data_IF_355614057555
#
_entry.id   IF_355614057555
#
_cell.length_a   1.000
_cell.length_b   1.000
_cell.length_c   1.000
_cell.angle_alpha   90.00
_cell.angle_beta   90.00
_cell.angle_gamma   90.00
#
_symmetry.space_group_name_H-M   'P 1'
#
loop_
_entity.id
_entity.type
_entity.pdbx_description
1 polymer ?
#
# COMPACT_ATOMS: atom_id res chain seq x y z
N UNK A 1 -49.71 -46.62 -22.68
CA UNK A 1 -49.81 -45.21 -21.20
C UNK A 1 -48.25 -45.73 -21.04
N UNK A 2 -47.03 -45.19 -21.66
CA UNK A 2 -45.88 -45.43 -21.53
C UNK A 2 -45.10 -44.43 -20.44
N UNK A 3 -45.27 -44.84 -18.98
CA UNK A 3 -45.73 -43.93 -17.77
C UNK A 3 -44.02 -43.76 -16.95
N UNK A 4 -42.75 -43.35 -17.73
CA UNK A 4 -41.88 -42.91 -17.33
C UNK A 4 -40.98 -41.70 -17.73
N UNK A 5 -41.51 -40.64 -16.77
CA UNK A 5 -41.32 -39.20 -17.18
C UNK A 5 -40.76 -38.40 -16.28
N UNK A 6 -40.19 -39.16 -15.18
CA UNK A 6 -39.81 -38.04 -13.88
C UNK A 6 -38.57 -38.90 -13.21
N UNK A 7 -38.31 -40.10 -13.47
CA UNK A 7 -37.01 -40.53 -13.17
C UNK A 7 -35.78 -40.15 -14.06
N UNK A 8 -36.46 -39.87 -15.48
CA UNK A 8 -34.87 -39.46 -16.52
C UNK A 8 -34.71 -37.75 -16.19
N UNK A 9 -35.46 -37.07 -15.20
CA UNK A 9 -35.17 -35.80 -15.08
C UNK A 9 -34.10 -35.16 -13.76
N UNK A 10 -34.50 -36.05 -12.59
CA UNK A 10 -33.73 -36.73 -11.44
C UNK A 10 -32.29 -36.83 -11.69
N UNK A 11 -32.08 -37.59 -12.76
CA UNK A 11 -30.82 -38.18 -12.66
C UNK A 11 -29.42 -37.53 -13.65
N UNK A 12 -30.44 -36.51 -14.36
CA UNK A 12 -29.57 -35.35 -14.94
C UNK A 12 -28.86 -34.31 -13.86
N UNK A 13 -29.18 -34.05 -12.67
CA UNK A 13 -29.23 -33.70 -11.56
C UNK A 13 -27.57 -33.76 -10.65
N UNK A 14 -27.24 -35.19 -10.79
CA UNK A 14 -26.19 -35.44 -9.90
C UNK A 14 -24.88 -35.73 -10.68
N UNK A 15 -24.75 -34.93 -11.92
CA UNK A 15 -23.13 -34.79 -12.60
C UNK A 15 -22.84 -33.24 -12.22
N UNK A 16 -21.83 -33.71 -10.86
CA UNK A 16 -21.21 -32.67 -10.82
C UNK A 16 -19.89 -32.62 -11.39
N UNK A 17 -20.02 -31.71 -12.89
CA UNK A 17 -18.90 -31.82 -13.60
C UNK A 17 -18.32 -30.91 -13.29
N UNK A 18 -16.82 -31.75 -12.39
CA UNK A 18 -15.44 -30.84 -11.74
C UNK A 18 -14.78 -30.41 -13.08
N UNK A 19 -15.21 -29.51 -12.99
CA UNK A 19 -14.50 -28.54 -14.31
C UNK A 19 -13.09 -27.69 -13.79
N UNK A 20 -12.19 -27.42 -14.92
CA UNK A 20 -10.95 -26.95 -14.68
C UNK A 20 -11.00 -25.81 -13.99
N UNK A 21 -10.51 -25.78 -12.90
CA UNK A 21 -10.16 -24.36 -12.61
C UNK A 21 -8.61 -23.75 -12.05
N UNK A 22 -8.63 -22.93 -11.90
CA UNK A 22 -7.33 -21.89 -11.20
C UNK A 22 -7.62 -20.86 -10.62
N UNK A 23 -6.83 -21.21 -9.24
CA UNK A 23 -7.12 -20.59 -7.76
C UNK A 23 -5.82 -19.56 -7.80
N UNK A 24 -5.59 -18.60 -7.29
CA UNK A 24 -4.72 -17.30 -7.19
C UNK A 24 -5.53 -16.49 -5.84
N UNK A 25 -4.32 -16.09 -5.06
CA UNK A 25 -4.36 -15.06 -3.49
C UNK A 25 -4.91 -14.03 -4.75
N UNK A 26 -5.61 -13.22 -3.31
CA UNK A 26 -6.17 -12.16 -3.91
C UNK A 26 -5.01 -10.72 -4.06
N UNK A 27 -4.21 -10.79 -3.09
CA UNK A 27 -3.40 -9.86 -3.29
C UNK A 27 -2.06 -11.03 -2.69
N UNK A 28 -0.51 -9.87 -3.22
CA UNK A 28 0.81 -10.03 -2.60
C UNK A 28 1.30 -9.06 -2.98
N UNK A 29 2.64 -8.78 -2.51
CA UNK A 29 3.63 -7.67 -2.13
C UNK A 29 4.91 -8.26 -2.41
N UNK A 30 5.71 -7.53 -3.28
CA UNK A 30 6.47 -7.81 -3.94
C UNK A 30 7.75 -7.10 -2.77
N UNK A 31 9.08 -7.73 -2.48
CA UNK A 31 10.24 -7.26 -1.87
C UNK A 31 10.46 -6.13 -2.25
N UNK A 32 11.52 -5.35 -1.53
CA UNK A 32 11.78 -4.10 -1.65
C UNK A 32 13.07 -4.50 -2.69
N UNK A 33 13.53 -4.92 -3.76
CA UNK A 33 14.47 -5.46 -4.85
C UNK A 33 13.45 -5.97 -5.41
N UNK A 34 11.97 -5.90 -5.93
CA UNK A 34 11.20 -5.80 -6.43
C UNK A 34 10.99 -7.60 -7.40
N UNK A 35 11.42 -8.09 -6.35
CA UNK A 35 10.56 -9.71 -6.31
C UNK A 35 9.98 -10.19 -5.62
N UNK A 36 9.03 -10.94 -6.46
CA UNK A 36 7.63 -11.61 -6.22
C UNK A 36 7.28 -12.61 -6.42
N UNK A 37 6.52 -13.74 -5.28
CA UNK A 37 6.58 -14.46 -6.17
C UNK A 37 5.05 -14.93 -5.86
N UNK A 38 4.55 -15.49 -7.35
CA UNK A 38 3.04 -15.79 -7.35
C UNK A 38 2.54 -17.14 -7.68
N UNK A 39 1.64 -18.00 -6.54
CA UNK A 39 1.56 -18.96 -6.49
C UNK A 39 -0.07 -19.71 -7.04
N UNK A 40 -0.28 -20.19 -8.44
CA UNK A 40 -1.42 -20.50 -8.78
C UNK A 40 -1.55 -21.61 -8.47
N UNK A 41 -2.71 -21.91 -7.19
CA UNK A 41 -3.18 -23.71 -7.68
C UNK A 41 -4.14 -23.97 -8.94
N UNK A 42 -4.03 -25.06 -9.61
CA UNK A 42 -4.58 -25.65 -10.79
C UNK A 42 -5.17 -27.17 -10.50
N UNK A 43 -6.54 -27.22 -10.97
CA UNK A 43 -6.57 -28.76 -11.11
C UNK A 43 -7.57 -28.99 -12.22
N UNK A 44 -6.83 -30.31 -12.86
CA UNK A 44 -7.15 -29.78 -14.25
C UNK A 44 -8.05 -31.51 -14.54
N UNK A 45 -9.20 -31.91 -15.11
CA UNK A 45 -9.94 -32.95 -14.97
C UNK A 45 -9.28 -33.88 -16.25
N UNK A 46 -9.07 -35.03 -16.22
CA UNK A 46 -8.57 -36.07 -16.94
C UNK A 46 -6.99 -36.11 -17.23
N UNK A 47 -6.27 -36.71 -18.13
CA UNK A 47 -4.55 -36.86 -18.22
C UNK A 47 -4.49 -35.43 -18.73
N UNK A 48 -3.06 -35.38 -18.71
CA UNK A 48 -2.55 -33.70 -19.23
C UNK A 48 -1.01 -34.25 -19.56
N UNK A 49 -0.94 -33.70 -20.91
CA UNK A 49 0.34 -34.24 -21.37
C UNK A 49 0.69 -32.54 -21.96
N UNK A 50 0.26 -31.40 -22.12
CA UNK A 50 0.92 -30.51 -22.65
C UNK A 50 -0.34 -29.07 -22.05
N UNK A 51 0.77 -28.43 -21.14
CA UNK A 51 0.32 -27.57 -20.57
C UNK A 51 0.99 -26.32 -20.85
N UNK A 52 0.49 -25.16 -21.02
CA UNK A 52 1.19 -23.65 -21.06
C UNK A 52 0.50 -23.07 -20.17
N UNK A 53 1.51 -22.38 -19.55
CA UNK A 53 0.74 -21.14 -18.35
C UNK A 53 1.37 -20.02 -19.07
N UNK A 54 0.94 -18.70 -18.57
CA UNK A 54 1.11 -17.52 -19.04
C UNK A 54 0.58 -16.37 -17.79
N UNK A 55 1.34 -15.80 -17.47
CA UNK A 55 0.91 -14.55 -16.38
C UNK A 55 0.85 -13.33 -17.10
N UNK A 56 -0.55 -12.48 -16.90
CA UNK A 56 -0.99 -11.19 -17.63
C UNK A 56 -1.17 -10.36 -16.66
N UNK A 57 -0.15 -9.02 -17.10
CA UNK A 57 -0.45 -7.84 -16.32
C UNK A 57 -1.71 -7.23 -17.01
N UNK A 58 -2.98 -7.02 -16.57
CA UNK A 58 -3.89 -5.95 -16.46
C UNK A 58 -4.09 -4.92 -16.45
N UNK A 59 -4.35 -4.00 -17.56
CA UNK A 59 -4.41 -2.69 -17.05
C UNK A 59 -5.39 -2.35 -17.97
N UNK A 60 -5.72 -1.09 -17.51
CA UNK A 60 -7.13 -0.24 -17.70
C UNK A 60 -7.57 -0.70 -19.23
N UNK A 61 -6.55 -0.43 -20.24
CA UNK A 61 -7.10 -0.98 -21.70
C UNK A 61 -6.73 -2.15 -22.36
N UNK A 62 -5.32 -2.76 -21.88
CA UNK A 62 -5.15 -3.94 -22.23
C UNK A 62 -4.28 -4.99 -21.54
N UNK A 63 -4.20 -5.95 -21.79
CA UNK A 63 -3.60 -7.25 -20.97
C UNK A 63 -2.60 -7.98 -21.62
N UNK A 64 -1.52 -7.71 -21.18
CA UNK A 64 -0.27 -8.25 -21.76
C UNK A 64 0.01 -9.07 -21.31
N UNK A 65 0.84 -10.17 -22.10
CA UNK A 65 1.52 -11.28 -21.57
C UNK A 65 3.28 -10.93 -21.00
N UNK A 66 3.36 -11.32 -19.25
CA UNK A 66 4.87 -11.16 -18.92
C UNK A 66 5.54 -11.75 -19.03
N UNK A 67 5.09 -13.17 -18.35
CA UNK A 67 6.09 -14.66 -18.72
C UNK A 67 4.60 -15.50 -19.33
N UNK A 68 5.42 -16.52 -19.92
CA UNK A 68 4.93 -17.87 -20.55
C UNK A 68 5.90 -18.59 -21.10
N UNK A 69 5.26 -20.13 -20.11
CA UNK A 69 6.36 -21.23 -20.37
C UNK A 69 4.95 -22.56 -20.63
N UNK A 70 5.92 -23.53 -21.59
CA UNK A 70 5.01 -24.60 -21.68
C UNK A 70 5.99 -25.39 -21.00
N UNK A 71 4.99 -26.88 -20.65
CA UNK A 71 5.61 -27.57 -19.89
C UNK A 71 5.48 -29.38 -20.79
N UNK A 72 6.76 -29.94 -20.55
CA UNK A 72 6.91 -31.14 -20.97
C UNK A 72 7.70 -31.58 -22.70
N UNK A 73 7.74 -30.77 -22.97
CA UNK A 73 9.21 -31.22 -23.90
C UNK A 73 10.55 -30.18 -23.39
N UNK A 74 11.14 -30.85 -23.51
CA UNK A 74 12.63 -29.76 -22.91
C UNK A 74 12.71 -28.37 -23.13
N UNK A 75 12.43 -27.47 -22.81
CA UNK A 75 12.27 -25.83 -23.31
C UNK A 75 12.81 -25.11 -22.02
N UNK A 76 12.94 -24.36 -22.50
CA UNK A 76 13.50 -23.11 -21.41
C UNK A 76 12.21 -21.98 -20.85
N UNK A 77 12.28 -21.44 -19.84
CA UNK A 77 11.36 -20.36 -19.55
C UNK A 77 11.67 -19.36 -20.67
N UNK A 78 10.50 -18.90 -21.53
CA UNK A 78 10.77 -17.91 -22.35
C UNK A 78 9.95 -16.45 -21.55
N UNK A 79 10.95 -15.91 -20.79
CA UNK A 79 10.52 -14.35 -20.25
C UNK A 79 10.47 -13.46 -21.74
N UNK A 80 8.85 -12.89 -21.50
CA UNK A 80 8.61 -12.15 -22.82
C UNK A 80 8.72 -10.52 -22.72
N UNK A 81 9.24 -9.84 -21.67
CA UNK A 81 9.39 -8.96 -21.21
C UNK A 81 10.90 -8.35 -21.19
N UNK A 82 11.44 -7.06 -21.53
CA UNK A 82 12.69 -6.17 -21.82
C UNK A 82 13.25 -5.97 -20.53
N UNK A 83 12.65 -6.08 -19.63
CA UNK A 83 13.29 -5.46 -18.11
C UNK A 83 12.65 -6.90 -16.73
N UNK A 84 11.84 -7.21 -17.34
CA UNK A 84 11.21 -8.01 -16.25
C UNK A 84 11.28 -9.58 -16.32
N UNK A 85 12.06 -10.44 -15.01
CA UNK A 85 12.26 -11.69 -15.58
C UNK A 85 11.70 -12.36 -14.65
N UNK A 86 11.06 -13.44 -15.06
CA UNK A 86 10.36 -14.11 -14.73
C UNK A 86 10.45 -15.85 -15.09
N UNK A 87 10.42 -16.43 -13.72
CA UNK A 87 10.48 -17.99 -13.98
C UNK A 87 9.49 -18.76 -13.66
N UNK A 88 8.97 -19.92 -14.62
CA UNK A 88 7.47 -20.30 -13.61
C UNK A 88 8.18 -21.71 -13.08
N UNK A 89 7.62 -22.57 -12.57
CA UNK A 89 8.21 -23.45 -11.49
C UNK A 89 7.14 -23.94 -11.68
N UNK A 90 6.40 -24.94 -12.04
CA UNK A 90 5.42 -26.40 -12.38
C UNK A 90 5.69 -27.34 -11.24
N UNK A 91 4.44 -27.56 -9.95
CA UNK A 91 4.35 -28.95 -9.11
C UNK A 91 3.11 -29.25 -9.82
N UNK A 92 2.60 -30.48 -9.29
CA UNK A 92 1.45 -31.58 -9.53
C UNK A 92 0.28 -30.55 -9.49
N UNK A 93 -0.26 -29.48 -8.81
CA UNK A 93 -1.32 -29.05 -8.29
C UNK A 93 -1.22 -27.44 -8.28
N UNK A 94 0.35 -27.10 -8.79
CA UNK A 94 0.51 -25.51 -8.82
C UNK A 94 1.48 -25.29 -9.50
N UNK A 95 1.23 -23.97 -10.09
CA UNK A 95 2.55 -23.21 -10.71
C UNK A 95 2.98 -22.03 -10.32
N UNK A 96 4.14 -22.03 -9.51
CA UNK A 96 5.24 -20.71 -9.07
C UNK A 96 6.03 -19.87 -9.81
N UNK A 97 5.45 -18.75 -10.29
CA UNK A 97 6.06 -17.58 -10.61
C UNK A 97 6.72 -16.56 -10.08
N UNK A 98 8.67 -16.71 -9.96
CA UNK A 98 8.72 -15.86 -9.63
C UNK A 98 9.41 -14.60 -10.51
N UNK A 99 9.15 -13.63 -10.07
CA UNK A 99 8.67 -12.48 -11.03
C UNK A 99 10.50 -11.22 -10.20
N UNK A 100 11.11 -10.87 -10.88
CA UNK A 100 12.24 -9.71 -10.72
C UNK A 100 12.06 -9.36 -11.02
N UNK A 101 12.82 -7.58 -10.60
CA UNK A 101 12.85 -6.22 -11.44
C UNK A 101 11.60 -5.62 -11.93
N UNK A 102 10.56 -6.01 -10.92
CA UNK A 102 9.31 -5.12 -10.74
C UNK A 102 9.94 -3.66 -9.81
N UNK A 103 9.27 -2.76 -10.75
CA UNK A 103 9.18 -1.04 -10.44
C UNK A 103 7.94 -0.69 -9.68
N UNK A 104 7.89 0.36 -9.23
CA UNK A 104 6.27 1.09 -8.54
C UNK A 104 5.78 0.99 -9.54
N UNK A 105 5.48 1.36 -10.66
CA UNK A 105 4.80 1.26 -11.80
C UNK A 105 4.66 0.30 -12.72
N UNK A 106 4.80 -1.21 -11.88
CA UNK A 106 4.31 -2.57 -12.63
C UNK A 106 2.90 -2.50 -11.31
N UNK A 107 3.15 -2.15 -10.44
CA UNK A 107 1.73 -2.25 -9.48
C UNK A 107 0.26 -2.90 -9.98
N UNK A 108 -0.36 -3.59 -10.14
CA UNK A 108 -1.53 -4.04 -10.54
C UNK A 108 -1.79 -5.28 -10.44
N UNK A 109 -3.02 -5.55 -11.48
CA UNK A 109 -3.62 -6.58 -10.97
C UNK A 109 -2.62 -7.46 -12.06
N UNK A 110 -2.72 -9.06 -11.95
CA UNK A 110 -1.70 -10.04 -12.31
C UNK A 110 -2.83 -11.13 -12.78
N UNK A 111 -3.18 -11.63 -14.21
CA UNK A 111 -3.91 -12.64 -13.83
C UNK A 111 -3.11 -14.13 -14.35
N UNK A 112 -3.51 -15.16 -13.58
CA UNK A 112 -2.70 -16.38 -14.15
C UNK A 112 -3.62 -17.09 -14.91
N UNK A 113 -3.68 -17.32 -15.94
CA UNK A 113 -4.12 -18.34 -17.26
C UNK A 113 -3.23 -19.47 -17.56
N UNK A 114 -3.89 -20.78 -17.92
CA UNK A 114 -3.31 -22.35 -17.37
C UNK A 114 -4.20 -22.44 -18.75
N UNK A 115 -3.41 -22.93 -20.19
CA UNK A 115 -3.98 -23.48 -21.69
C UNK A 115 -3.54 -25.28 -21.34
N UNK A 116 -4.31 -25.73 -21.23
CA UNK A 116 -4.51 -27.46 -21.81
C UNK A 116 -4.17 -27.22 -23.10
N UNK A 117 -3.32 -27.56 -24.02
CA UNK A 117 -2.95 -28.00 -25.58
C UNK A 117 -3.21 -29.66 -25.98
N UNK A 118 -2.34 -30.24 -25.20
CA UNK A 118 -2.40 -31.58 -25.27
C UNK A 118 -2.98 -32.60 -24.12
N UNK A 119 -3.60 -33.76 -24.20
CA UNK A 119 -4.78 -33.99 -25.34
C UNK A 119 -5.65 -33.40 -25.71
N UNK A 120 -5.98 -32.88 -27.02
CA UNK A 120 -7.16 -32.27 -27.19
C UNK A 120 -8.66 -32.59 -26.77
N UNK A 121 -9.41 -31.86 -25.94
CA UNK A 121 -9.73 -30.61 -26.61
C UNK A 121 -8.76 -29.45 -25.75
N UNK A 122 -8.85 -28.91 -27.04
CA UNK A 122 -8.14 -27.79 -26.02
C UNK A 122 -9.20 -26.92 -25.05
N UNK A 123 -8.45 -26.51 -23.79
CA UNK A 123 -9.13 -25.51 -22.72
C UNK A 123 -8.52 -24.49 -22.07
N UNK A 124 -8.76 -23.57 -21.83
CA UNK A 124 -8.62 -22.40 -21.28
C UNK A 124 -8.93 -22.50 -20.17
N UNK A 125 -8.37 -21.47 -18.77
CA UNK A 125 -8.66 -21.32 -17.66
C UNK A 125 -8.06 -20.09 -16.92
N UNK A 126 -8.84 -18.82 -16.57
CA UNK A 126 -8.20 -18.14 -15.82
C UNK A 126 -8.55 -17.89 -14.18
N UNK A 127 -7.57 -17.71 -13.53
CA UNK A 127 -7.60 -17.48 -12.10
C UNK A 127 -8.41 -16.05 -11.75
N UNK A 128 -8.74 -15.39 -11.03
CA UNK A 128 -9.78 -14.45 -10.11
C UNK A 128 -8.98 -13.24 -10.17
N UNK A 129 -7.51 -12.86 -11.07
CA UNK A 129 -6.03 -12.06 -10.72
C UNK A 129 -5.88 -11.45 -9.45
N UNK A 130 -4.63 -11.42 -9.45
CA UNK A 130 -3.74 -11.38 -7.81
C UNK A 130 -3.58 -9.66 -8.31
N UNK A 131 -3.79 -8.78 -7.19
CA UNK A 131 -3.21 -7.37 -6.88
C UNK A 131 -1.89 -7.36 -6.58
N UNK A 132 -0.98 -7.20 -7.25
CA UNK A 132 0.58 -7.11 -6.47
C UNK A 132 1.05 -5.69 -6.83
N UNK A 133 1.52 -5.81 -5.06
CA UNK A 133 1.74 -4.33 -4.76
C UNK A 133 3.52 -4.17 -4.84
N UNK A 134 3.79 -3.38 -4.93
CA UNK A 134 5.41 -3.41 -4.60
C UNK A 134 5.63 -2.21 -3.77
N UNK A 135 5.73 -3.26 -3.06
CA UNK A 135 6.77 -1.62 -1.64
C UNK A 135 7.64 -1.34 -2.21
N UNK A 136 7.08 0.15 -2.28
CA UNK A 136 8.15 1.29 -2.98
C UNK A 136 9.01 1.31 -1.71
N UNK A 137 10.17 0.88 -1.90
CA UNK A 137 11.32 1.19 -0.78
C UNK A 137 11.76 2.53 0.01
N UNK A 138 10.41 2.51 1.14
CA UNK A 138 10.33 3.90 1.70
C UNK A 138 10.73 5.34 1.67
N UNK A 139 11.25 5.63 -0.14
CA UNK A 139 11.68 6.46 -0.81
C UNK A 139 10.44 7.52 -0.62
N UNK A 140 8.77 7.33 -1.49
CA UNK A 140 8.38 8.18 -1.61
C UNK A 140 7.18 8.64 -0.13
N UNK A 141 7.94 7.66 0.61
CA UNK A 141 7.08 8.02 2.10
C UNK A 141 7.99 8.61 2.72
N UNK A 142 9.06 8.50 2.76
CA UNK A 142 10.43 9.50 3.41
C UNK A 142 10.55 11.05 2.70
N UNK A 143 10.17 11.05 1.57
CA UNK A 143 9.80 12.34 0.87
C UNK A 143 8.71 13.35 1.14
N UNK A 144 7.97 12.36 1.81
CA UNK A 144 6.93 13.65 2.32
C UNK A 144 6.93 13.61 3.80
N UNK A 145 7.92 13.00 4.10
CA UNK A 145 8.36 13.85 5.64
C UNK A 145 9.66 14.72 5.34
N UNK A 146 9.54 15.51 4.45
CA UNK A 146 10.40 16.67 4.20
C UNK A 146 10.42 16.81 6.36
N UNK A 147 11.19 17.15 7.22
CA UNK A 147 10.98 17.93 8.51
C UNK A 147 10.75 19.18 7.90
N UNK A 148 9.12 19.37 8.74
CA UNK A 148 9.01 20.52 8.52
C UNK A 148 9.76 21.61 9.01
N UNK A 149 10.43 23.01 8.53
CA UNK A 149 11.70 23.44 8.77
C UNK A 149 12.21 23.45 9.96
N UNK A 150 13.23 22.99 10.83
CA UNK A 150 13.25 23.04 12.40
C UNK A 150 13.58 24.33 12.64
N UNK A 151 13.98 25.13 11.62
CA UNK A 151 14.43 26.74 12.06
C UNK A 151 12.84 27.36 11.96
N UNK A 152 11.91 26.92 11.61
CA UNK A 152 10.72 27.93 12.18
C UNK A 152 10.29 27.74 13.31
N UNK A 153 9.81 26.84 14.30
CA UNK A 153 9.32 26.78 15.54
C UNK A 153 10.90 27.46 16.49
N UNK A 154 12.13 27.15 16.06
CA UNK A 154 13.21 27.56 16.83
C UNK A 154 13.32 29.01 17.25
N UNK A 155 12.90 29.53 15.66
CA UNK A 155 12.63 31.07 16.14
C UNK A 155 11.67 31.97 16.62
N UNK A 156 10.40 30.99 16.29
CA UNK A 156 9.10 31.45 16.98
C UNK A 156 9.44 30.77 18.72
N UNK A 157 10.15 30.00 19.14
CA UNK A 157 10.56 29.44 20.42
C UNK A 157 11.45 31.16 21.25
N UNK A 158 12.22 31.13 20.39
CA UNK A 158 13.27 32.50 20.70
C UNK A 158 12.43 33.50 20.61
N UNK A 159 12.00 33.92 20.44
CA UNK A 159 11.16 35.51 20.08
C UNK A 159 10.14 35.30 21.09
N UNK A 160 9.21 34.44 21.33
CA UNK A 160 8.73 34.13 23.16
C UNK A 160 9.27 34.39 24.23
N UNK A 161 10.44 34.07 24.21
CA UNK A 161 11.55 34.21 25.52
C UNK A 161 11.82 35.39 25.34
N UNK A 162 12.30 35.92 24.34
CA UNK A 162 13.20 37.66 23.99
C UNK A 162 11.77 38.49 24.96
N UNK A 163 10.61 38.11 24.16
CA UNK A 163 9.27 38.86 24.75
C UNK A 163 8.90 39.15 26.50
N UNK A 164 8.95 37.55 26.64
CA UNK A 164 8.57 37.27 28.25
C UNK A 164 9.59 37.86 28.83
N UNK A 165 10.89 38.39 28.67
CA UNK A 165 12.58 38.69 29.36
C UNK A 165 11.84 40.19 29.59
N UNK A 166 11.94 40.61 28.44
CA UNK A 166 11.11 42.40 28.05
C UNK A 166 10.64 42.51 29.15
N UNK A 167 9.18 41.96 29.23
CA UNK A 167 8.03 42.08 29.72
C UNK A 167 8.18 42.15 31.37
N UNK A 168 9.30 41.08 31.67
CA UNK A 168 9.86 41.35 33.39
C UNK A 168 10.44 42.13 33.82
N UNK A 169 11.44 42.69 32.92
CA UNK A 169 12.43 43.68 33.37
C UNK A 169 11.45 45.33 33.23
N UNK A 170 10.55 45.39 32.15
CA UNK A 170 9.65 46.46 32.36
C UNK A 170 8.57 46.28 33.82
N UNK A 171 8.33 45.54 33.97
CA UNK A 171 7.81 45.37 35.09
C UNK A 171 8.29 45.39 36.65
N UNK A 172 9.40 44.80 36.60
CA UNK A 172 10.22 45.41 37.44
C UNK A 172 11.16 46.65 37.67
N UNK A 173 10.97 46.91 36.26
CA UNK A 173 11.45 48.53 36.31
C UNK A 173 10.40 49.13 37.02
N UNK A 174 8.66 49.59 36.27
CA UNK A 174 7.44 50.06 36.95
C UNK A 174 7.53 49.94 38.32
N UNK A 175 7.89 48.56 38.84
CA UNK A 175 7.71 48.35 40.30
C UNK A 175 8.67 48.41 41.06
N UNK A 176 9.88 48.89 40.76
CA UNK A 176 10.96 49.41 41.38
C UNK A 176 11.12 50.88 41.11
N UNK A 177 10.47 51.62 40.03
CA UNK A 177 10.04 53.24 39.91
C UNK A 177 9.09 54.02 41.03
N UNK A 178 8.65 53.30 42.03
CA UNK A 178 7.79 54.32 42.96
C UNK A 178 8.27 54.57 43.53
N UNK A 179 9.92 55.45 43.93
CA UNK A 179 10.21 55.99 44.86
C UNK A 179 11.12 56.81 43.83
N UNK A 180 11.75 56.94 42.84
CA UNK A 180 12.03 58.02 42.18
C UNK A 180 12.17 58.86 41.11
N UNK A 181 10.59 58.66 40.42
CA UNK A 181 9.47 59.38 39.62
C UNK A 181 9.54 60.94 40.63
N UNK A 182 8.76 60.13 41.67
CA UNK A 182 8.13 61.94 42.04
C UNK A 182 9.48 63.16 42.64
N UNK A 183 10.79 62.75 42.48
CA UNK A 183 11.50 63.34 42.98
C UNK A 183 12.62 64.40 42.23
N UNK A 184 11.91 64.61 40.95
CA UNK A 184 12.27 65.16 39.65
C UNK A 184 11.17 65.93 39.01
N UNK A 185 10.13 66.81 39.53
CA UNK A 185 10.11 68.28 39.54
C UNK A 185 9.44 68.91 40.38
N UNK A 186 10.27 70.17 40.44
CA UNK A 186 10.36 71.02 41.78
C UNK A 186 8.53 71.56 41.58
N UNK A 187 7.96 71.09 43.15
CA UNK A 187 7.18 72.10 44.05
C UNK A 187 6.10 71.72 43.99
N UNK A 188 5.13 71.37 43.79
CA UNK A 188 3.07 71.03 44.08
C UNK A 188 2.91 69.68 43.88
N UNK A 189 2.87 69.49 45.37
CA UNK A 189 1.79 68.11 45.73
C UNK A 189 0.22 68.42 45.74
N UNK A 190 -0.27 67.41 44.76
CA UNK A 190 -1.99 67.51 44.73
C UNK A 190 -2.25 65.83 45.56
N UNK A 191 -3.39 65.85 46.16
CA UNK A 191 -3.42 65.55 46.70
C UNK A 191 -4.60 64.36 46.38
N UNK A 192 -4.21 62.66 45.82
CA UNK A 192 -5.72 62.40 45.30
C UNK A 192 -5.91 61.23 46.61
N UNK A 193 -7.30 61.70 47.29
CA UNK A 193 -7.73 61.08 48.52
C UNK A 193 -8.62 59.96 47.92
N UNK A 194 -8.49 58.76 48.59
CA UNK A 194 -8.80 57.28 48.40
C UNK A 194 -8.80 56.67 49.65
N UNK A 195 -10.04 56.75 50.81
CA UNK A 195 -10.89 56.55 50.90
C UNK A 195 -10.37 54.59 51.67
N UNK A 196 -10.53 54.49 53.04
CA UNK A 196 -11.57 54.19 54.35
C UNK A 196 -11.34 52.91 54.79
N UNK A 197 -10.91 52.87 55.98
CA UNK A 197 -10.98 51.31 57.24
C UNK A 197 -10.49 50.50 56.53
N UNK A 198 -9.62 49.59 57.21
CA UNK A 198 -9.95 49.17 58.73
C UNK A 198 -8.92 48.88 59.26
N UNK A 199 -8.29 49.35 60.70
CA UNK A 199 -7.77 48.45 62.02
C UNK A 199 -7.98 48.79 63.71
N UNK A 200 -8.33 48.01 64.20
CA UNK A 200 -8.99 48.22 65.57
C UNK A 200 -8.27 47.70 66.51
N UNK A 201 -7.67 48.76 67.33
CA UNK A 201 -7.56 48.39 68.72
C UNK A 201 -7.30 49.52 69.85
#
# INVERSE_FOLDING_TARGET
MCRYSILCKWIVLLFVVTGTKVTQPAVIVANRHGEATLICDYSVFGKVEEIRFSLRKKTKKHISDICVFSFNTNYEPIATGDNITCLGIPTPHNVTFNISGLQAKDTGLYICKMEVMYPPPYQITEGNATFVYISDLAYQCAHVMEPVEDNMYKWLILTIFVVLLLYSLIVTIILLLPEWVLFHDNGQCFLIHSHDRDCRF
#
